data_IF_938751556655
#
_entry.id   IF_938751556655
#
_cell.length_a   1.000
_cell.length_b   1.000
_cell.length_c   1.000
_cell.angle_alpha   90.00
_cell.angle_beta   90.00
_cell.angle_gamma   90.00
#
_symmetry.space_group_name_H-M   'P 1'
#
loop_
_entity.id
_entity.type
_entity.pdbx_description
1 polymer ?
#
# COMPACT_ATOMS: atom_id res chain seq x y z
N UNK A 1 5.04 -7.09 -10.31
CA UNK A 1 5.92 -5.90 -9.85
C UNK A 1 7.79 -5.70 -10.21
N UNK A 2 7.86 -4.76 -10.94
CA UNK A 2 9.50 -4.78 -12.09
C UNK A 2 10.32 -3.69 -11.01
N UNK A 3 10.90 -4.35 -10.08
CA UNK A 3 11.97 -3.19 -9.75
C UNK A 3 12.78 -3.22 -10.46
N UNK A 4 13.20 -1.78 -11.05
CA UNK A 4 14.18 -1.82 -11.86
C UNK A 4 15.15 -0.22 -11.20
N UNK A 5 16.32 -0.72 -11.42
CA UNK A 5 17.62 0.36 -10.85
C UNK A 5 18.39 1.01 -12.23
N UNK A 6 18.16 1.90 -12.73
CA UNK A 6 18.74 2.94 -13.86
C UNK A 6 19.77 3.59 -13.08
N UNK A 7 20.85 4.05 -14.28
CA UNK A 7 21.83 4.44 -13.94
C UNK A 7 21.28 5.89 -14.55
N UNK A 8 21.19 7.18 -14.42
CA UNK A 8 21.20 8.58 -14.86
C UNK A 8 22.20 9.55 -15.00
N UNK A 9 22.36 10.23 -16.01
CA UNK A 9 23.86 11.63 -16.31
C UNK A 9 23.17 12.31 -15.70
N UNK A 10 23.54 13.78 -15.07
CA UNK A 10 23.35 14.74 -14.78
C UNK A 10 22.43 15.23 -15.65
N UNK A 11 21.46 15.94 -16.26
CA UNK A 11 20.71 16.57 -16.92
C UNK A 11 19.55 15.90 -17.29
N UNK A 12 19.40 14.08 -17.13
CA UNK A 12 18.32 13.43 -17.51
C UNK A 12 17.17 13.73 -17.11
N UNK A 13 16.13 13.57 -17.93
CA UNK A 13 14.60 13.94 -17.60
C UNK A 13 13.74 12.54 -17.26
N UNK A 14 13.83 12.47 -16.14
CA UNK A 14 12.62 11.38 -15.76
C UNK A 14 11.55 11.25 -16.23
N UNK A 15 10.36 11.15 -16.96
CA UNK A 15 8.99 11.14 -17.30
C UNK A 15 8.27 9.94 -16.93
N UNK A 16 7.03 10.29 -16.08
CA UNK A 16 6.44 9.16 -15.83
C UNK A 16 5.14 9.08 -16.97
N UNK A 17 4.81 8.20 -17.39
CA UNK A 17 4.05 8.16 -18.33
C UNK A 17 2.40 7.61 -17.71
N UNK A 18 1.26 6.96 -18.11
CA UNK A 18 0.45 6.77 -17.84
C UNK A 18 0.61 5.07 -17.30
N UNK A 19 -0.18 4.83 -15.57
CA UNK A 19 0.32 3.59 -15.70
C UNK A 19 -0.23 2.56 -16.44
N UNK A 20 0.42 1.38 -16.90
CA UNK A 20 0.06 0.46 -17.38
C UNK A 20 -0.84 -0.64 -16.76
N UNK A 21 -0.94 -0.50 -14.75
CA UNK A 21 -1.42 -0.77 -14.38
C UNK A 21 -1.01 -0.51 -12.94
N UNK A 22 -1.91 -0.59 -11.72
CA UNK A 22 -1.78 0.40 -10.67
C UNK A 22 -2.14 1.54 -10.48
N UNK A 23 -2.39 2.07 -9.31
CA UNK A 23 -2.44 3.36 -8.97
C UNK A 23 -1.17 3.92 -8.15
N UNK A 24 -0.17 3.57 -7.57
CA UNK A 24 0.55 3.87 -7.22
C UNK A 24 2.35 3.52 -7.27
N UNK A 25 3.32 4.14 -7.91
CA UNK A 25 4.44 4.11 -8.04
C UNK A 25 5.42 5.17 -7.21
N UNK A 26 6.48 4.21 -6.70
CA UNK A 26 7.67 4.61 -6.06
C UNK A 26 8.77 5.32 -6.70
N UNK A 27 9.46 6.04 -6.65
CA UNK A 27 10.98 6.13 -6.78
C UNK A 27 11.88 6.25 -5.94
N UNK A 28 12.66 5.16 -5.55
CA UNK A 28 13.79 5.73 -4.54
C UNK A 28 15.13 6.43 -5.42
N UNK A 29 15.91 6.98 -4.97
CA UNK A 29 16.96 7.36 -5.39
C UNK A 29 18.51 6.79 -4.67
N UNK A 30 19.43 6.54 -5.11
CA UNK A 30 21.33 6.40 -4.21
C UNK A 30 21.35 7.24 -3.11
N UNK A 31 21.02 6.87 -2.10
CA UNK A 31 21.36 8.07 -0.60
C UNK A 31 20.65 8.76 -0.43
N UNK A 32 19.31 8.91 -0.88
CA UNK A 32 18.20 8.80 -0.21
C UNK A 32 17.82 10.59 -0.32
N UNK A 33 16.77 11.00 -0.45
CA UNK A 33 16.10 12.55 -0.33
C UNK A 33 16.43 13.12 0.88
N UNK A 34 16.87 14.44 0.82
CA UNK A 34 17.18 15.14 1.79
C UNK A 34 15.84 15.97 2.40
N UNK A 35 15.07 15.14 3.32
CA UNK A 35 13.80 15.42 3.55
C UNK A 35 13.70 15.55 5.52
N UNK A 36 12.79 16.35 5.92
CA UNK A 36 12.88 16.62 7.70
C UNK A 36 12.06 15.51 8.17
N UNK A 37 12.46 14.94 9.15
CA UNK A 37 12.44 13.71 10.17
C UNK A 37 11.05 14.54 11.30
N UNK A 38 9.84 13.72 11.24
CA UNK A 38 9.49 13.55 12.52
C UNK A 38 8.65 12.42 12.94
N UNK A 39 9.04 12.13 14.37
CA UNK A 39 9.03 11.13 14.77
C UNK A 39 9.34 9.94 14.09
N UNK A 40 10.74 9.77 13.43
CA UNK A 40 11.35 8.77 12.82
C UNK A 40 10.90 8.63 11.27
N UNK A 41 10.34 9.30 11.08
CA UNK A 41 9.74 8.89 9.52
C UNK A 41 9.83 10.61 8.99
N UNK A 42 10.47 9.87 7.55
CA UNK A 42 9.90 10.98 6.36
C UNK A 42 8.56 10.94 5.62
N UNK A 43 8.05 10.49 6.01
CA UNK A 43 6.86 11.19 4.98
C UNK A 43 6.08 12.05 5.34
N UNK A 44 5.98 12.51 4.20
CA UNK A 44 5.00 13.55 4.54
C UNK A 44 3.35 13.61 4.85
N UNK A 45 3.22 14.39 5.79
CA UNK A 45 1.91 14.39 6.78
C UNK A 45 1.17 15.24 6.18
N UNK A 46 0.05 15.32 4.77
CA UNK A 46 -0.24 16.52 4.44
C UNK A 46 -1.44 17.49 5.05
N UNK A 47 -2.29 16.55 5.48
CA UNK A 47 -3.30 17.18 6.45
C UNK A 47 -3.43 17.85 7.61
N UNK A 48 -1.80 18.01 7.84
CA UNK A 48 -1.49 18.77 9.03
C UNK A 48 -0.01 19.17 8.71
N UNK A 49 0.46 19.42 7.43
CA UNK A 49 1.61 19.97 6.82
C UNK A 49 2.78 19.72 7.60
N UNK A 50 3.21 18.37 7.98
CA UNK A 50 4.09 17.97 8.73
C UNK A 50 5.10 16.62 8.04
N UNK A 51 6.32 17.72 8.14
CA UNK A 51 7.71 16.50 7.72
C UNK A 51 7.84 16.35 6.85
N UNK A 52 8.65 15.48 5.71
CA UNK A 52 9.20 14.98 4.37
C UNK A 52 9.30 16.34 3.75
N UNK A 53 8.23 16.54 2.42
CA UNK A 53 9.16 17.84 1.67
C UNK A 53 8.04 19.24 2.32
N UNK A 54 8.50 19.74 3.07
CA UNK A 54 7.95 21.01 3.47
C UNK A 54 6.36 20.91 4.01
N UNK A 55 5.66 19.93 4.04
CA UNK A 55 4.78 19.30 5.29
C UNK A 55 3.35 19.21 3.76
N UNK A 56 3.67 19.32 2.34
CA UNK A 56 2.76 19.10 1.61
C UNK A 56 3.31 18.37 0.10
N UNK A 57 2.81 18.33 -0.94
CA UNK A 57 2.64 17.79 -2.09
C UNK A 57 3.60 18.56 -2.72
N UNK A 58 4.64 17.80 -3.62
CA UNK A 58 5.21 18.25 -4.73
C UNK A 58 4.75 19.44 -5.77
N UNK A 59 5.48 20.29 -5.58
CA UNK A 59 4.56 21.34 -7.02
C UNK A 59 5.91 21.46 -8.01
N UNK A 60 5.25 22.09 -8.89
CA UNK A 60 6.44 22.36 -10.49
C UNK A 60 7.35 23.09 -9.77
N UNK A 61 8.94 22.56 -10.08
CA UNK A 61 10.01 23.46 -10.32
C UNK A 61 10.79 23.16 -8.58
N UNK A 62 9.83 22.07 -7.65
CA UNK A 62 10.62 22.27 -6.42
C UNK A 62 12.00 21.65 -6.80
N UNK A 63 13.01 21.86 -6.16
CA UNK A 63 13.94 21.02 -5.99
C UNK A 63 14.44 20.21 -4.73
N UNK A 64 14.80 18.82 -4.97
CA UNK A 64 14.71 18.31 -3.53
C UNK A 64 16.54 17.54 -3.70
N UNK A 65 17.52 18.43 -2.93
CA UNK A 65 18.16 17.48 -2.46
C UNK A 65 18.51 16.50 -2.50
N UNK A 66 19.78 15.45 -2.69
CA UNK A 66 20.33 14.31 -1.91
C UNK A 66 20.54 14.34 -0.96
N UNK A 67 20.79 13.40 -0.07
CA UNK A 67 20.74 13.42 1.35
C UNK A 67 22.51 13.09 1.47
N UNK A 68 23.08 12.15 0.28
CA UNK A 68 24.17 12.15 0.17
C UNK A 68 24.31 11.77 -0.77
N UNK A 69 25.48 13.07 -1.40
CA UNK A 69 25.77 12.75 -2.66
C UNK A 69 27.13 11.48 -2.44
N UNK A 70 26.84 10.56 -3.42
CA UNK A 70 27.47 9.38 -3.65
C UNK A 70 28.64 9.74 -4.79
N UNK A 71 30.04 9.87 -4.22
CA UNK A 71 31.02 9.86 -5.41
C UNK A 71 31.57 8.37 -5.68
N UNK A 72 30.90 7.99 -6.77
CA UNK A 72 31.49 6.42 -7.11
C UNK A 72 31.73 6.49 -8.61
N UNK A 73 33.13 6.37 -8.98
CA UNK A 73 33.13 6.23 -9.99
C UNK A 73 32.87 5.41 -11.58
N UNK A 74 31.44 5.44 -11.62
CA UNK A 74 30.31 5.20 -12.08
C UNK A 74 30.63 5.84 -13.56
N UNK A 75 31.15 6.68 -13.78
CA UNK A 75 30.91 7.67 -14.69
C UNK A 75 30.74 7.34 -16.46
N UNK A 76 31.06 6.31 -16.47
CA UNK A 76 31.10 5.64 -17.92
C UNK A 76 30.09 4.90 -18.25
N UNK A 77 28.62 4.36 -17.50
CA UNK A 77 27.71 3.10 -18.00
C UNK A 77 26.58 3.66 -17.49
N UNK A 78 25.89 4.25 -17.88
CA UNK A 78 24.42 4.67 -18.33
C UNK A 78 23.96 3.50 -18.75
N UNK A 79 22.66 2.94 -17.87
CA UNK A 79 22.14 1.82 -18.21
C UNK A 79 21.17 1.09 -17.33
N UNK A 80 20.61 0.31 -17.01
CA UNK A 80 19.78 -0.76 -16.76
C UNK A 80 20.83 -2.01 -15.62
N UNK A 81 20.88 -2.35 -14.65
CA UNK A 81 21.74 -2.66 -14.26
C UNK A 81 20.86 -3.99 -13.80
N UNK A 82 21.69 -5.23 -13.61
CA UNK A 82 20.59 -6.69 -13.56
C UNK A 82 20.33 -6.62 -11.58
N UNK A 83 19.21 -7.16 -11.54
CA UNK A 83 18.50 -6.84 -10.36
C UNK A 83 18.34 -8.38 -10.04
N UNK A 84 19.24 -8.46 -8.61
CA UNK A 84 19.59 -9.43 -8.17
C UNK A 84 18.08 -10.66 -7.32
N UNK A 85 16.88 -9.63 -7.39
CA UNK A 85 15.88 -9.61 -7.14
C UNK A 85 14.37 -9.21 -7.61
N UNK A 86 13.28 -10.23 -7.50
CA UNK A 86 12.42 -9.51 -8.53
C UNK A 86 10.98 -10.28 -7.63
N UNK A 87 10.32 -9.26 -7.05
CA UNK A 87 9.08 -10.13 -6.59
C UNK A 87 8.16 -10.49 -7.83
N UNK A 88 7.53 -11.65 -7.65
CA UNK A 88 6.69 -12.12 -8.56
C UNK A 88 5.53 -11.48 -8.94
N UNK A 89 4.96 -11.42 -10.40
CA UNK A 89 3.80 -10.14 -10.30
C UNK A 89 2.97 -10.88 -9.31
N UNK A 90 2.13 -9.98 -9.52
CA UNK A 90 0.59 -10.78 -8.89
C UNK A 90 -0.19 -11.57 -10.05
N UNK A 91 -0.87 -12.77 -9.83
CA UNK A 91 -0.86 -13.73 -10.89
C UNK A 91 -2.27 -13.56 -11.11
N UNK A 92 -3.26 -12.92 -10.33
CA UNK A 92 -4.96 -12.26 -10.34
C UNK A 92 -4.73 -10.92 -9.87
N UNK A 93 -4.64 -10.05 -10.45
CA UNK A 93 -3.72 -8.68 -9.58
C UNK A 93 -5.57 -7.84 -9.21
N UNK A 94 -6.62 -8.31 -10.09
CA UNK A 94 -8.19 -8.06 -9.55
C UNK A 94 -9.32 -9.27 -9.06
N UNK A 95 -8.35 -10.59 -8.60
CA UNK A 95 -9.35 -11.74 -7.82
C UNK A 95 -9.91 -10.93 -6.52
N UNK A 96 -10.79 -11.20 -5.57
CA UNK A 96 -11.72 -11.03 -4.88
C UNK A 96 -10.52 -10.70 -3.96
N UNK A 97 -10.96 -9.47 -2.93
CA UNK A 97 -9.87 -9.11 -2.02
C UNK A 97 -10.47 -9.88 -0.40
N UNK A 98 -9.36 -10.81 0.07
CA UNK A 98 -9.84 -11.35 0.87
C UNK A 98 -10.05 -11.46 2.19
N UNK A 99 -11.05 -11.34 2.97
CA UNK A 99 -11.23 -11.15 4.46
C UNK A 99 -11.50 -11.81 5.69
N UNK A 100 -11.35 -11.35 7.00
CA UNK A 100 -11.71 -12.04 7.83
C UNK A 100 -12.53 -11.55 8.32
N UNK A 101 -13.80 -12.32 9.27
CA UNK A 101 -14.96 -11.93 9.66
C UNK A 101 -14.68 -10.52 11.35
N UNK A 102 -15.15 -9.30 11.16
CA UNK A 102 -14.34 -8.59 12.45
C UNK A 102 -15.21 -8.71 13.65
N UNK A 103 -15.26 -8.58 14.40
CA UNK A 103 -15.97 -8.24 16.03
C UNK A 103 -17.27 -8.18 15.83
N UNK A 104 -18.02 -6.35 14.81
CA UNK A 104 -19.26 -6.34 14.20
C UNK A 104 -19.85 -7.11 13.17
N UNK A 105 -19.40 -8.26 12.72
CA UNK A 105 -19.88 -8.51 11.29
C UNK A 105 -21.29 -9.24 11.79
N UNK A 106 -21.66 -9.99 13.06
CA UNK A 106 -22.87 -10.13 13.41
C UNK A 106 -24.20 -9.55 13.73
N UNK A 107 -23.61 -8.07 13.50
CA UNK A 107 -24.69 -7.13 13.09
C UNK A 107 -24.95 -7.14 12.49
N UNK A 108 -24.56 -7.01 10.94
CA UNK A 108 -25.19 -7.53 9.49
C UNK A 108 -26.45 -8.50 9.57
N UNK A 109 -27.51 -8.38 9.13
CA UNK A 109 -28.35 -9.32 8.86
C UNK A 109 -27.97 -10.67 7.89
N UNK A 110 -29.32 -11.35 7.79
CA UNK A 110 -28.39 -12.89 6.70
C UNK A 110 -28.30 -12.30 5.38
N UNK A 111 -29.16 -11.11 4.59
CA UNK A 111 -29.23 -10.46 3.76
C UNK A 111 -28.03 -9.98 3.19
N UNK A 112 -27.54 -9.01 4.18
CA UNK A 112 -26.30 -8.11 4.05
C UNK A 112 -24.95 -8.98 4.20
N UNK A 113 -25.11 -9.75 5.19
CA UNK A 113 -23.58 -11.04 5.27
C UNK A 113 -23.79 -11.45 3.78
N UNK A 114 -24.48 -12.08 2.97
CA UNK A 114 -24.70 -12.55 1.71
C UNK A 114 -24.41 -11.39 0.55
N UNK A 115 -24.96 -10.54 0.68
CA UNK A 115 -24.56 -8.90 -0.24
C UNK A 115 -22.89 -8.38 -0.18
N UNK A 116 -22.16 -8.98 1.46
CA UNK A 116 -21.18 -8.30 1.46
C UNK A 116 -19.90 -9.49 0.49
N UNK A 117 -20.53 -10.41 0.47
CA UNK A 117 -19.56 -11.68 -0.25
C UNK A 117 -19.71 -12.12 -1.47
N UNK A 118 -21.40 -11.39 -2.16
CA UNK A 118 -21.56 -11.96 -3.83
C UNK A 118 -21.73 -10.40 -4.60
N UNK A 119 -22.20 -9.47 -3.79
CA UNK A 119 -21.66 -8.12 -4.68
C UNK A 119 -20.60 -7.41 -4.82
N UNK A 120 -20.62 -7.01 -5.77
CA UNK A 120 -19.79 -5.84 -6.32
C UNK A 120 -19.56 -4.06 -5.69
N UNK A 121 -18.70 -3.96 -4.76
CA UNK A 121 -18.50 -2.66 -4.53
C UNK A 121 -17.92 -1.41 -5.58
N UNK A 122 -18.17 -0.54 -6.08
CA UNK A 122 -16.98 0.66 -6.59
C UNK A 122 -16.83 1.39 -5.56
N UNK A 123 -15.45 1.50 -5.70
CA UNK A 123 -14.33 2.52 -5.57
C UNK A 123 -15.25 4.02 -5.66
N UNK A 124 -15.10 5.04 -4.81
CA UNK A 124 -15.27 6.38 -5.24
C UNK A 124 -14.17 6.97 -5.22
N UNK A 125 -14.72 7.98 -5.99
CA UNK A 125 -13.15 8.80 -6.47
C UNK A 125 -12.84 9.53 -5.26
N UNK A 126 -13.59 9.94 -3.75
CA UNK A 126 -13.08 10.55 -2.61
C UNK A 126 -11.65 10.06 -2.08
N UNK A 127 -11.92 8.52 -2.17
CA UNK A 127 -11.12 7.41 -1.82
C UNK A 127 -9.53 7.86 -1.76
N UNK A 128 -9.19 7.99 -0.62
CA UNK A 128 -7.88 8.52 -0.47
C UNK A 128 -7.02 7.62 1.12
N UNK A 129 -5.86 7.82 1.29
CA UNK A 129 -4.75 7.17 1.64
C UNK A 129 -5.33 6.96 3.29
N UNK A 130 -6.61 7.33 3.49
CA UNK A 130 -7.20 7.23 4.85
C UNK A 130 -8.03 6.43 4.80
N UNK A 131 -8.83 6.43 3.36
CA UNK A 131 -9.95 4.97 3.84
C UNK A 131 -10.02 5.03 2.06
N UNK A 132 -10.38 3.71 1.86
CA UNK A 132 -11.07 3.60 0.77
C UNK A 132 -13.13 3.60 0.70
N UNK A 133 -13.17 4.23 0.53
CA UNK A 133 -15.30 4.96 0.34
C UNK A 133 -15.61 3.95 -0.78
N UNK A 134 -16.53 2.96 -0.48
CA UNK A 134 -16.78 1.27 -1.39
C UNK A 134 -18.52 2.01 -1.68
N UNK A 135 -19.02 2.06 -2.62
CA UNK A 135 -20.37 2.22 -2.61
C UNK A 135 -21.12 0.79 -3.35
N UNK A 136 -22.19 0.43 -2.88
CA UNK A 136 -22.41 -1.23 -3.17
C UNK A 136 -23.93 -1.07 -3.02
N UNK A 137 -24.65 -1.89 -2.85
CA UNK A 137 -26.15 -2.05 -2.35
C UNK A 137 -25.78 -1.85 -0.93
N UNK A 138 -26.92 -1.00 -0.23
CA UNK A 138 -26.54 -0.63 1.48
C UNK A 138 -26.65 -2.07 2.21
N UNK A 139 -25.49 -2.19 2.96
CA UNK A 139 -26.01 -3.28 4.03
C UNK A 139 -26.81 -3.16 4.97
N UNK A 140 -27.65 -4.06 5.32
CA UNK A 140 -28.58 -3.68 6.47
C UNK A 140 -28.54 -4.44 8.04
N UNK A 141 -29.19 -4.85 8.99
CA UNK A 141 -29.02 -5.51 10.04
C UNK A 141 -28.84 -4.28 11.74
N UNK A 142 -28.32 -4.79 12.55
CA UNK A 142 -28.51 -4.17 14.24
C UNK A 142 -27.35 -3.13 13.90
N UNK A 143 -27.79 -1.91 13.27
CA UNK A 143 -26.57 -0.75 13.14
C UNK A 143 -26.49 -0.38 14.62
N UNK A 144 -25.35 0.25 15.20
CA UNK A 144 -25.17 0.84 16.23
C UNK A 144 -23.62 1.67 16.26
N UNK A 145 -23.71 2.82 16.63
CA UNK A 145 -22.51 3.64 16.95
C UNK A 145 -21.90 3.11 17.75
N UNK A 146 -20.44 2.90 18.01
CA UNK A 146 -19.84 2.61 18.82
C UNK A 146 -18.78 3.42 19.36
N UNK A 147 -18.57 3.17 20.72
CA UNK A 147 -17.18 3.34 21.30
C UNK A 147 -16.22 3.33 20.59
N UNK A 148 -15.41 4.36 20.30
CA UNK A 148 -14.28 4.77 19.79
C UNK A 148 -13.06 3.54 20.10
N UNK A 149 -12.93 2.82 19.67
CA UNK A 149 -11.92 1.87 20.20
C UNK A 149 -10.82 1.74 18.56
N UNK A 150 -9.85 1.13 18.68
CA UNK A 150 -8.50 0.64 18.32
C UNK A 150 -8.80 0.59 16.60
N UNK A 151 -8.81 0.59 15.81
CA UNK A 151 -8.52 -0.02 14.26
C UNK A 151 -7.32 0.11 13.56
N UNK A 152 -7.42 -0.29 12.88
CA UNK A 152 -5.95 -0.90 11.87
C UNK A 152 -6.14 -0.96 10.37
N UNK A 153 -5.04 -0.64 9.43
CA UNK A 153 -5.07 -0.65 8.33
C UNK A 153 -5.52 -2.30 7.94
N UNK A 154 -6.65 -2.01 6.85
CA UNK A 154 -7.47 -2.92 6.46
C UNK A 154 -8.94 -3.54 7.32
N UNK A 155 -8.80 -2.74 8.08
CA UNK A 155 -10.42 -2.38 8.91
C UNK A 155 -11.66 -2.15 7.63
N UNK A 156 -12.72 -2.72 7.16
CA UNK A 156 -13.96 -2.15 6.97
C UNK A 156 -14.67 -1.89 8.18
N UNK A 157 -15.06 -0.99 8.07
CA UNK A 157 -16.01 -0.05 8.92
C UNK A 157 -17.54 -0.10 7.75
N UNK A 158 -18.47 -0.34 8.25
CA UNK A 158 -20.15 0.33 8.31
C UNK A 158 -20.76 1.52 8.65
N UNK A 159 -20.75 2.20 7.81
CA UNK A 159 -21.31 3.67 7.61
C UNK A 159 -22.82 3.65 8.01
N UNK A 160 -23.42 4.78 8.31
CA UNK A 160 -24.89 4.87 9.15
C UNK A 160 -25.16 4.47 7.53
N UNK A 161 -25.28 5.24 6.62
CA UNK A 161 -25.76 5.14 4.87
C UNK A 161 -25.68 3.73 4.20
N UNK A 162 -25.44 2.29 4.99
CA UNK A 162 -25.07 1.19 4.76
C UNK A 162 -23.73 1.04 3.97
N UNK A 163 -23.15 2.34 3.68
CA UNK A 163 -22.44 1.96 3.07
C UNK A 163 -20.82 1.47 3.59
N UNK A 164 -19.50 1.15 3.00
CA UNK A 164 -18.35 0.90 3.29
C UNK A 164 -17.08 1.66 3.16
N UNK A 165 -16.34 1.44 3.96
CA UNK A 165 -14.86 2.39 4.33
C UNK A 165 -13.93 1.25 4.91
N UNK A 166 -12.85 0.93 3.86
CA UNK A 166 -11.98 -0.07 4.25
C UNK A 166 -10.47 1.64 4.84
N UNK A 167 -10.11 1.17 5.57
CA UNK A 167 -9.39 2.27 6.82
C UNK A 167 -7.82 1.55 5.86
N UNK A 168 -7.22 2.69 5.36
CA UNK A 168 -6.12 2.57 4.60
C UNK A 168 -4.65 3.31 5.62
N UNK A 169 -3.68 3.40 4.71
CA UNK A 169 -2.52 3.58 5.52
C UNK A 169 -2.33 5.11 6.46
N UNK A 170 -3.00 5.44 6.18
CA UNK A 170 -3.18 7.45 7.04
C UNK A 170 -4.17 7.33 8.02
N UNK A 171 -5.19 6.58 8.13
CA UNK A 171 -6.16 5.88 9.08
C UNK A 171 -6.24 6.27 10.30
N UNK A 172 -7.00 7.11 10.76
CA UNK A 172 -6.89 7.36 12.25
C UNK A 172 -6.51 6.33 12.92
N UNK A 173 -6.62 6.51 14.54
CA UNK A 173 -5.84 5.23 15.30
C UNK A 173 -7.36 4.91 16.08
N UNK A 174 -8.06 5.44 16.08
CA UNK A 174 -9.43 4.98 16.73
C UNK A 174 -10.69 5.00 15.95
N UNK A 175 -11.59 4.34 15.96
CA UNK A 175 -12.87 4.70 14.84
C UNK A 175 -14.11 4.15 15.90
N UNK A 176 -15.18 4.58 15.73
CA UNK A 176 -16.52 4.57 16.28
C UNK A 176 -17.59 3.81 15.00
N UNK A 177 -17.17 3.83 14.47
CA UNK A 177 -18.06 2.52 13.55
C UNK A 177 -17.79 1.31 13.59
N UNK A 178 -18.67 0.26 13.69
CA UNK A 178 -18.61 -1.22 13.65
C UNK A 178 -18.16 -1.64 12.55
N UNK A 179 -17.15 -2.61 13.26
CA UNK A 179 -15.91 -2.98 11.97
C UNK A 179 -16.29 -4.58 11.78
N UNK A 180 -17.09 -4.70 10.56
CA UNK A 180 -17.52 -5.78 10.29
C UNK A 180 -16.30 -6.85 9.53
N UNK A 181 -15.14 -6.23 9.01
CA UNK A 181 -14.56 -7.17 8.57
C UNK A 181 -13.07 -6.87 8.54
N UNK A 182 -12.14 -7.16 8.18
CA UNK A 182 -11.32 -7.13 7.76
C UNK A 182 -10.08 -7.59 6.26
N UNK A 183 -9.81 -7.37 5.78
CA UNK A 183 -8.69 -7.06 4.72
C UNK A 183 -7.28 -7.74 5.36
N UNK A 184 -7.08 -8.82 4.93
CA UNK A 184 -5.82 -9.84 5.51
C UNK A 184 -4.95 -8.86 5.00
N UNK A 185 -3.38 -9.34 5.48
CA UNK A 185 -2.23 -8.30 5.23
C UNK A 185 -1.50 -8.51 4.07
N UNK A 186 -2.07 -9.77 3.73
CA UNK A 186 -1.49 -10.53 2.22
C UNK A 186 -1.52 -9.71 1.00
N UNK A 187 -3.27 -9.43 0.97
CA UNK A 187 -3.81 -7.91 0.34
C UNK A 187 -3.70 -7.15 0.08
N UNK A 188 -3.60 -6.44 0.82
CA UNK A 188 -3.25 -4.87 1.49
C UNK A 188 -2.76 -4.36 0.53
N UNK A 189 -1.47 -4.80 -0.54
CA UNK A 189 -0.79 -4.35 -1.30
C UNK A 189 -1.64 -4.30 -2.56
N UNK A 190 -2.53 -5.64 -2.55
CA UNK A 190 -3.58 -5.45 -4.20
C UNK A 190 -4.25 -4.34 -3.67
N UNK A 191 -5.27 -4.14 -2.76
CA UNK A 191 -6.02 -3.29 -2.49
C UNK A 191 -5.70 -1.68 -2.39
N UNK A 192 -4.36 -1.18 -2.17
CA UNK A 192 -3.62 0.06 -2.41
C UNK A 192 -3.36 0.09 -3.85
N UNK A 193 -3.42 -1.11 -5.00
CA UNK A 193 -3.04 -0.69 -6.01
C UNK A 193 -4.44 -0.92 -7.68
N UNK A 194 -5.44 -1.21 -6.52
CA UNK A 194 -6.47 -1.42 -6.86
C UNK A 194 -7.37 -0.01 -7.77
N UNK A 195 -7.66 -0.82 -9.64
CA UNK A 195 -8.12 0.29 -10.70
C UNK A 195 -9.11 0.93 -9.99
N UNK A 196 -9.45 2.31 -10.50
CA UNK A 196 -10.57 3.14 -9.24
C UNK A 196 -11.93 3.05 -9.88
N UNK A 197 -11.47 2.07 -11.48
CA UNK A 197 -13.15 1.76 -12.32
C UNK A 197 -13.21 0.54 -12.20
N UNK A 198 -12.41 -0.20 -11.63
CA UNK A 198 -13.07 -1.76 -11.16
C UNK A 198 -13.51 -2.04 -9.88
N UNK A 199 -14.76 -3.04 -10.06
CA UNK A 199 -15.32 -2.92 -8.98
C UNK A 199 -14.63 -3.84 -7.73
N UNK A 200 -14.52 -3.76 -6.68
CA UNK A 200 -13.96 -4.54 -5.30
C UNK A 200 -14.77 -5.97 -5.11
N UNK A 201 -14.44 -6.54 -5.07
CA UNK A 201 -15.35 -7.78 -4.27
C UNK A 201 -14.58 -8.42 -3.16
N UNK A 202 -15.39 -9.35 -2.47
CA UNK A 202 -14.63 -9.82 -0.84
C UNK A 202 -15.10 -11.28 -0.99
N UNK A 203 -13.65 -12.09 -0.70
CA UNK A 203 -14.06 -13.51 -0.34
C UNK A 203 -13.52 -13.47 1.29
N UNK A 204 -14.56 -14.53 2.29
CA UNK A 204 -14.84 -14.58 3.29
C UNK A 204 -13.38 -15.68 3.64
N UNK A 205 -12.52 -15.75 4.31
CA UNK A 205 -11.37 -16.98 4.40
C UNK A 205 -11.44 -17.05 6.36
N UNK A 206 -10.58 -17.97 6.55
CA UNK A 206 -10.27 -18.10 8.51
C UNK A 206 -9.22 -17.43 8.52
N UNK A 207 -9.44 -17.39 9.98
CA UNK A 207 -7.68 -16.87 10.47
C UNK A 207 -6.76 -17.64 10.17
N UNK A 208 -6.44 -18.66 9.96
CA UNK A 208 -5.85 -19.47 10.18
C UNK A 208 -4.81 -19.98 8.27
N UNK A 209 -5.64 -19.75 7.88
CA UNK A 209 -5.44 -19.10 6.14
C UNK A 209 -5.04 -18.03 5.74
N UNK A 210 -5.33 -16.58 6.31
CA UNK A 210 -4.84 -15.35 6.46
C UNK A 210 -3.35 -15.62 6.78
N UNK A 211 -3.27 -15.92 8.07
CA UNK A 211 -1.97 -16.41 8.98
C UNK A 211 -0.77 -16.88 7.71
N UNK A 212 -1.22 -18.13 7.21
CA UNK A 212 -0.54 -18.73 5.95
C UNK A 212 0.11 -18.20 4.95
N UNK A 213 -1.06 -17.70 4.32
CA UNK A 213 -0.96 -16.24 3.62
C UNK A 213 -0.07 -15.89 3.13
N UNK A 214 -0.13 -14.79 4.86
CA UNK A 214 1.12 -13.79 4.87
C UNK A 214 2.21 -14.30 4.80
N UNK A 215 2.47 -15.20 6.31
CA UNK A 215 3.38 -16.07 5.68
C UNK A 215 4.49 -16.72 4.49
N UNK A 216 3.72 -17.10 3.41
CA UNK A 216 4.05 -17.36 2.02
C UNK A 216 4.46 -16.12 1.90
N UNK A 217 3.59 -14.94 1.27
CA UNK A 217 4.14 -14.01 1.11
C UNK A 217 5.18 -12.99 1.53
N UNK A 218 5.56 -13.43 3.07
CA UNK A 218 7.33 -12.73 3.49
C UNK A 218 7.93 -13.64 2.67
N UNK A 219 7.97 -15.24 2.71
CA UNK A 219 8.89 -15.98 2.35
C UNK A 219 9.51 -15.73 1.07
N UNK A 220 8.18 -15.26 0.24
CA UNK A 220 8.30 -14.73 -1.16
C UNK A 220 9.03 -13.58 -1.55
N UNK A 221 8.69 -12.59 -0.20
CA UNK A 221 9.54 -11.41 -0.57
C UNK A 221 11.01 -11.37 0.12
N UNK A 222 11.27 -12.49 0.90
CA UNK A 222 12.58 -12.22 0.99
C UNK A 222 13.77 -12.62 0.32
N UNK A 223 14.27 -11.88 0.38
CA UNK A 223 15.69 -12.04 -0.71
C UNK A 223 16.47 -13.61 -0.75
N UNK A 224 16.07 -13.72 -1.24
CA UNK A 224 16.67 -15.77 -2.33
C UNK A 224 18.10 -14.95 -2.43
N UNK A 225 19.36 -15.39 -1.73
CA UNK A 225 20.44 -14.71 -1.37
C UNK A 225 21.25 -16.41 -1.86
N UNK A 226 21.14 -16.51 -2.99
CA UNK A 226 22.05 -17.06 -3.92
C UNK A 226 23.47 -16.78 -4.76
N UNK A 227 23.81 -15.80 -3.94
CA UNK A 227 25.27 -15.12 -3.87
C UNK A 227 26.37 -15.48 -3.27
N UNK A 228 27.30 -16.01 -4.03
CA UNK A 228 28.48 -17.20 -3.30
C UNK A 228 29.32 -15.81 -2.04
N UNK A 229 29.68 -15.89 -0.94
CA UNK A 229 29.77 -14.98 0.24
C UNK A 229 30.75 -13.78 -0.46
N UNK A 230 31.95 -14.17 -1.52
CA UNK A 230 32.44 -13.37 -2.51
C UNK A 230 32.07 -12.00 -3.00
N UNK A 231 30.53 -11.74 -3.26
CA UNK A 231 29.85 -10.78 -3.88
C UNK A 231 29.47 -9.95 -2.43
N UNK A 232 29.80 -10.28 -1.70
CA UNK A 232 29.10 -9.24 -0.47
C UNK A 232 30.03 -8.59 0.07
N UNK A 233 31.34 -8.28 -0.28
CA UNK A 233 32.09 -7.62 0.44
C UNK A 233 32.32 -5.76 0.59
N UNK A 234 31.17 -5.51 0.24
CA UNK A 234 30.85 -4.07 -0.23
C UNK A 234 29.42 -3.60 0.37
N UNK A 235 28.84 -4.16 1.18
CA UNK A 235 27.16 -3.31 1.44
C UNK A 235 27.35 -3.62 2.50
N UNK A 236 27.90 -2.79 3.84
CA UNK A 236 27.66 -3.02 4.83
C UNK A 236 26.89 -1.68 5.61
N UNK A 237 26.30 -0.83 4.75
CA UNK A 237 26.02 0.28 5.24
C UNK A 237 24.81 1.04 4.18
N UNK A 238 23.70 -0.07 3.73
CA UNK A 238 23.37 0.65 2.99
C UNK A 238 21.82 -0.02 2.61
N UNK A 239 20.98 -0.40 3.63
CA UNK A 239 19.55 -0.96 3.35
C UNK A 239 19.01 0.05 2.51
N UNK A 240 18.95 -0.32 1.23
CA UNK A 240 17.52 0.16 0.61
C UNK A 240 16.26 -0.18 0.82
N UNK A 241 15.56 0.52 1.29
CA UNK A 241 13.95 -0.13 1.61
C UNK A 241 13.37 0.07 0.32
N UNK A 242 13.19 -0.81 -0.63
CA UNK A 242 12.62 -0.78 -1.77
C UNK A 242 11.16 -0.72 -1.28
N UNK A 243 10.10 0.17 -1.75
CA UNK A 243 8.48 0.34 -1.44
C UNK A 243 8.04 0.51 -2.90
N UNK A 244 7.60 -1.14 -3.16
CA UNK A 244 7.01 -1.31 -4.78
C UNK A 244 6.17 -0.56 -5.45
N UNK A 245 6.27 -0.12 -6.61
CA UNK A 245 4.94 0.26 -7.68
C UNK A 245 4.21 -1.10 -7.51
#
# INVERSE_FOLDING_TARGET
>A
MLFRSIRVKKGVELRFGKPASGRVAYLSVQGGFAMSKWLGSYSTQIGVELSGWKGRLLEKNDEIPFRKTLHHAWENNAGWLPEPWMAAPEKEPLAPIRIIAGKHFSLLDTTAQTNLLESDFSLLPESNRMGFLLKGTPLTGNYKEMISAAVQFGTIQWLPDGQLIILMADHPTTGGYPRIANVIQADLHRLAQWPQQKPVSFVMISQDEAVQLYQEQLFSLSPRVSCSPSAYQGWHEGLAYFISC
#
